data_IF_924804021950
#
_entry.id   IF_924804021950
#
_cell.length_a   1.000
_cell.length_b   1.000
_cell.length_c   1.000
_cell.angle_alpha   90.00
_cell.angle_beta   90.00
_cell.angle_gamma   90.00
#
_symmetry.space_group_name_H-M   'P 1'
#
loop_
_entity.id
_entity.type
_entity.pdbx_description
1 polymer ?
#
# COMPACT_ATOMS: atom_id res chain seq x y z
N UNK A 1 -11.87 18.67 -1.82
CA UNK A 1 -11.53 17.78 -2.46
C UNK A 1 -10.31 16.78 -2.64
N UNK A 2 -9.18 17.56 -2.60
CA UNK A 2 -7.35 16.58 -2.07
C UNK A 2 -7.55 16.14 -0.79
N UNK A 3 -8.45 16.54 0.20
CA UNK A 3 -8.42 15.79 1.67
C UNK A 3 -9.08 14.51 1.02
N UNK A 4 -10.84 14.13 0.70
CA UNK A 4 -11.23 12.44 0.46
C UNK A 4 -10.35 11.75 -0.69
N UNK A 5 -9.71 12.20 -1.88
CA UNK A 5 -8.44 11.42 -2.18
C UNK A 5 -7.52 11.08 -1.58
N UNK A 6 -6.90 11.49 -0.54
CA UNK A 6 -5.95 11.12 0.62
C UNK A 6 -6.55 10.13 0.90
N UNK A 7 -7.80 9.91 1.59
CA UNK A 7 -8.35 9.59 2.83
C UNK A 7 -8.55 8.21 1.51
N UNK A 8 -9.55 7.95 0.40
CA UNK A 8 -10.08 7.29 -0.62
C UNK A 8 -8.04 6.40 -1.13
N UNK A 9 -7.40 6.98 -1.19
CA UNK A 9 -5.74 6.13 -1.46
C UNK A 9 -5.68 5.43 0.20
N UNK A 10 -5.38 6.23 0.99
CA UNK A 10 -5.26 5.43 2.23
C UNK A 10 -5.53 4.24 2.44
N UNK A 11 -6.92 4.13 2.10
CA UNK A 11 -7.90 2.80 2.39
C UNK A 11 -7.93 2.07 1.19
N UNK A 12 -7.47 2.18 0.24
CA UNK A 12 -7.24 1.77 -1.09
C UNK A 12 -5.74 0.79 -0.67
N UNK A 13 -4.67 1.72 -0.42
CA UNK A 13 -3.47 1.52 0.14
C UNK A 13 -3.60 0.13 1.34
N UNK A 14 -4.11 0.10 2.46
CA UNK A 14 -4.43 -0.57 3.61
C UNK A 14 -5.51 -1.75 2.77
N UNK A 15 -6.29 -1.36 1.73
CA UNK A 15 -7.16 -3.09 0.99
C UNK A 15 -6.28 -3.98 0.11
N UNK A 16 -5.93 -3.05 -0.47
CA UNK A 16 -3.95 -3.35 -1.62
C UNK A 16 -3.25 -4.54 -0.57
N UNK A 17 -2.69 -4.03 0.93
CA UNK A 17 -1.70 -4.81 1.42
C UNK A 17 -2.59 -6.11 2.17
N UNK A 18 -4.08 -5.86 2.49
CA UNK A 18 -4.52 -6.87 2.93
C UNK A 18 -4.97 -8.07 1.86
N UNK A 19 -4.96 -7.75 0.32
CA UNK A 19 -5.47 -8.39 -0.18
C UNK A 19 -3.90 -9.18 -0.77
N UNK A 20 -3.01 -8.45 -0.66
CA UNK A 20 -1.72 -9.12 -0.68
C UNK A 20 -1.53 -10.44 0.15
N UNK A 21 -1.66 -10.15 1.59
CA UNK A 21 -1.73 -11.17 2.80
C UNK A 21 -2.05 -11.83 2.48
N UNK A 22 -3.71 -11.71 2.31
CA UNK A 22 -4.86 -13.08 2.21
C UNK A 22 -4.01 -14.02 0.84
N UNK A 23 -3.76 -13.14 -0.36
CA UNK A 23 -3.41 -14.07 -1.42
C UNK A 23 -2.16 -15.05 -1.32
N UNK A 24 -0.95 -14.15 -0.20
CA UNK A 24 0.39 -15.22 -0.15
C UNK A 24 0.17 -16.00 0.61
N UNK A 25 -0.69 -16.14 1.73
CA UNK A 25 -0.79 -17.35 2.28
C UNK A 25 -1.29 -18.30 2.00
N UNK A 26 -2.38 -18.38 1.41
CA UNK A 26 -3.18 -18.99 0.16
C UNK A 26 -2.28 -20.24 -0.05
N UNK A 27 -2.00 -21.08 0.76
CA UNK A 27 -1.07 -22.42 -0.03
C UNK A 27 -2.03 -23.35 -1.28
N UNK A 28 -1.39 -23.08 -1.93
CA UNK A 28 -1.60 -23.63 -3.16
C UNK A 28 -0.92 -25.16 -3.50
N UNK A 29 -1.94 -26.15 -3.42
CA UNK A 29 -1.03 -27.72 -3.64
C UNK A 29 -0.74 -28.23 -5.48
N UNK A 30 -1.35 -27.11 -6.24
CA UNK A 30 -1.21 -26.82 -7.49
C UNK A 30 -0.18 -26.37 -8.51
N UNK A 31 0.43 -26.38 -9.31
CA UNK A 31 1.28 -25.84 -10.48
C UNK A 31 0.32 -24.51 -11.13
N UNK A 32 -0.72 -25.26 -11.27
CA UNK A 32 -1.66 -23.93 -12.09
C UNK A 32 -1.98 -22.86 -11.21
N UNK A 33 -2.47 -23.62 -10.07
CA UNK A 33 -3.03 -22.67 -8.99
C UNK A 33 -1.87 -21.20 -8.39
N UNK A 34 -0.79 -21.70 -8.37
CA UNK A 34 1.04 -21.06 -8.01
C UNK A 34 0.28 -19.81 -8.94
N UNK A 35 0.78 -19.98 -10.70
CA UNK A 35 0.54 -19.46 -11.47
C UNK A 35 -0.69 -18.09 -11.49
N UNK A 36 -1.72 -18.63 -11.38
CA UNK A 36 -2.77 -17.96 -10.85
C UNK A 36 -2.87 -17.46 -9.58
N UNK A 37 -2.14 -17.55 -8.90
CA UNK A 37 -2.40 -16.70 -7.61
C UNK A 37 -0.89 -15.59 -8.01
N UNK A 38 0.01 -15.54 -8.51
CA UNK A 38 1.42 -15.18 -8.79
C UNK A 38 0.46 -13.56 -10.01
N UNK A 39 -0.59 -14.31 -10.71
CA UNK A 39 -1.02 -12.88 -12.19
C UNK A 39 -1.84 -12.10 -11.28
N UNK A 40 -1.87 -12.76 -10.48
CA UNK A 40 -3.19 -11.68 -9.28
C UNK A 40 -2.62 -10.99 -8.04
N UNK A 41 -0.96 -11.27 -7.76
CA UNK A 41 -0.15 -10.28 -7.14
C UNK A 41 0.38 -9.37 -7.62
N UNK A 42 0.66 -9.64 -9.12
CA UNK A 42 1.14 -8.57 -10.01
C UNK A 42 0.38 -7.25 -9.90
N UNK A 43 -1.04 -6.98 -10.64
CA UNK A 43 -1.81 -5.84 -10.82
C UNK A 43 -1.65 -5.57 -9.11
N UNK A 44 -1.74 -6.46 -8.31
CA UNK A 44 -1.74 -5.39 -6.83
C UNK A 44 -0.82 -4.64 -6.55
N UNK A 45 0.50 -5.38 -6.74
CA UNK A 45 2.17 -4.86 -6.83
C UNK A 45 1.81 -3.50 -7.56
N UNK A 46 1.19 -3.27 -8.65
CA UNK A 46 1.40 -2.24 -9.32
C UNK A 46 0.58 -1.19 -8.75
N UNK A 47 -0.28 -1.88 -8.59
CA UNK A 47 -1.67 -1.26 -7.41
C UNK A 47 -0.90 -0.59 -6.42
N UNK A 48 0.04 -1.08 -5.36
CA UNK A 48 0.42 -0.43 -4.42
C UNK A 48 1.53 0.78 -4.91
N UNK A 49 2.09 0.39 -5.28
CA UNK A 49 3.31 1.55 -5.84
C UNK A 49 2.62 2.75 -6.17
N UNK A 50 1.69 2.52 -7.13
CA UNK A 50 0.78 3.79 -7.88
C UNK A 50 0.69 4.51 -6.70
N UNK A 51 0.14 3.57 -5.44
CA UNK A 51 -0.72 4.48 -4.54
C UNK A 51 0.32 5.17 -3.70
N UNK A 52 1.92 4.41 -3.21
CA UNK A 52 2.97 4.96 -2.69
C UNK A 52 3.51 6.16 -3.36
N UNK A 53 3.13 6.46 -4.68
CA UNK A 53 3.77 7.43 -5.41
C UNK A 53 2.48 9.07 -5.34
N UNK A 54 1.14 8.48 -5.28
CA UNK A 54 0.13 9.07 -5.06
C UNK A 54 -0.13 9.42 -3.78
N UNK A 55 0.11 9.32 -2.79
CA UNK A 55 -0.01 9.98 -1.49
C UNK A 55 0.98 10.92 -1.23
N UNK A 56 2.13 10.76 -1.62
CA UNK A 56 3.21 12.20 -1.21
C UNK A 56 2.56 13.30 -2.21
N UNK A 57 2.51 12.91 -3.68
CA UNK A 57 1.69 13.65 -4.58
C UNK A 57 0.40 14.64 -3.64
N UNK A 58 -0.02 13.93 -3.18
CA UNK A 58 -1.66 14.68 -2.78
C UNK A 58 -1.02 15.38 -1.24
N UNK A 59 -0.48 15.02 -0.75
CA UNK A 59 0.27 15.62 0.80
C UNK A 59 1.15 17.05 0.20
N UNK A 60 1.87 16.97 -1.09
CA UNK A 60 2.07 17.93 -1.70
C UNK A 60 1.22 18.79 -2.03
N UNK A 61 0.27 18.23 -2.54
CA UNK A 61 -1.37 19.52 -3.08
C UNK A 61 -1.42 19.98 -1.83
N UNK A 62 -1.69 19.29 -0.94
CA UNK A 62 -2.61 19.63 0.52
C UNK A 62 -1.98 20.79 0.90
N UNK A 63 -0.48 20.58 1.09
CA UNK A 63 0.43 22.29 1.88
C UNK A 63 0.42 23.24 0.83
N UNK A 64 0.00 23.34 -0.56
CA UNK A 64 -0.30 24.37 -0.83
C UNK A 64 1.28 24.59 -2.14
N UNK A 65 1.42 23.15 -3.02
CA UNK A 65 2.55 22.72 -4.03
C UNK A 65 3.59 23.95 -3.85
N UNK A 66 4.29 23.72 -2.20
CA UNK A 66 5.83 24.59 -1.95
C UNK A 66 6.82 23.92 -3.45
N UNK A 67 7.65 25.02 -3.74
CA UNK A 67 8.52 24.90 -4.99
C UNK A 67 9.89 24.56 -4.66
N UNK A 68 10.03 24.80 -3.31
CA UNK A 68 11.46 24.43 -2.47
C UNK A 68 11.79 23.31 -2.29
N UNK A 69 13.14 23.51 -1.09
CA UNK A 69 13.49 22.11 -0.50
C UNK A 69 12.50 21.65 0.65
N UNK A 70 11.54 22.43 1.11
CA UNK A 70 9.77 21.79 1.62
C UNK A 70 9.31 20.67 0.69
N UNK A 71 9.60 20.66 -0.39
CA UNK A 71 9.33 19.78 -1.31
C UNK A 71 10.12 18.23 -1.07
N UNK A 72 11.12 18.37 -0.74
CA UNK A 72 11.57 16.90 -0.15
C UNK A 72 11.44 16.41 1.00
N UNK A 73 11.65 17.12 2.00
CA UNK A 73 10.95 17.01 3.45
C UNK A 73 9.38 16.82 3.40
N UNK A 74 8.42 16.99 2.73
CA UNK A 74 6.99 16.77 2.61
C UNK A 74 6.84 15.35 1.76
N UNK A 75 7.81 14.89 0.95
CA UNK A 75 7.83 13.91 0.10
C UNK A 75 8.56 12.91 0.67
N UNK A 76 9.38 13.12 1.28
CA UNK A 76 10.28 11.87 2.16
C UNK A 76 9.67 11.84 3.18
N UNK A 77 9.20 12.63 3.81
CA UNK A 77 8.37 12.42 5.37
C UNK A 77 7.20 11.19 4.93
N UNK A 78 6.23 11.80 3.74
CA UNK A 78 5.22 11.04 3.32
C UNK A 78 5.18 9.63 3.09
N UNK A 79 6.35 9.93 2.48
CA UNK A 79 6.57 8.15 1.93
C UNK A 79 7.22 7.42 3.13
N UNK A 80 8.18 7.94 3.63
CA UNK A 80 8.06 7.08 4.99
C UNK A 80 7.01 6.79 6.18
N UNK A 81 6.46 7.65 6.36
CA UNK A 81 5.24 7.41 7.15
C UNK A 81 4.54 5.79 6.45
N UNK A 82 3.65 6.12 4.50
CA UNK A 82 3.22 5.80 4.30
C UNK A 82 3.77 4.42 4.05
N UNK A 83 4.88 4.35 3.63
CA UNK A 83 5.89 2.29 3.69
C UNK A 83 6.19 1.93 5.33
N UNK A 84 5.99 2.50 6.48
CA UNK A 84 6.19 2.14 7.60
C UNK A 84 4.46 1.90 7.72
N UNK A 85 3.89 2.30 7.40
CA UNK A 85 2.24 1.95 7.79
C UNK A 85 1.92 0.76 6.83
N UNK A 86 2.44 0.68 5.69
CA UNK A 86 2.49 -0.58 5.26
C UNK A 86 3.01 -1.82 5.44
N UNK A 87 4.23 -2.06 6.54
CA UNK A 87 4.89 -2.67 6.75
C UNK A 87 3.95 -3.13 7.80
N UNK A 88 3.68 -2.13 8.74
CA UNK A 88 2.93 -2.39 10.08
C UNK A 88 1.93 -2.94 9.86
N UNK A 89 0.96 -2.82 9.04
CA UNK A 89 -0.63 -2.99 9.13
C UNK A 89 -0.49 -4.80 8.16
N UNK A 90 0.83 -4.85 7.29
CA UNK A 90 0.85 -6.36 6.66
C UNK A 90 1.44 -7.12 7.97
N UNK A 91 1.94 -6.81 8.60
CA UNK A 91 2.66 -7.65 9.64
C UNK A 91 1.68 -8.02 10.63
N UNK A 92 0.74 -7.33 10.97
CA UNK A 92 -0.21 -7.02 11.65
C UNK A 92 -1.33 -8.05 11.18
N UNK A 93 -1.55 -8.34 9.98
CA UNK A 93 -2.09 -8.98 9.45
C UNK A 93 -1.94 -10.70 8.88
N UNK A 94 -0.56 -10.61 9.04
CA UNK A 94 0.39 -11.72 9.08
C UNK A 94 -0.22 -12.46 10.79
N UNK A 95 0.17 -11.58 11.45
CA UNK A 95 -0.16 -12.30 13.16
C UNK A 95 -1.26 -12.20 13.47
N UNK A 96 -2.36 -12.10 13.15
CA UNK A 96 -3.91 -11.82 13.10
C UNK A 96 -4.45 -13.40 12.62
N UNK A 97 -3.58 -14.13 11.57
CA UNK A 97 -4.11 -14.61 10.99
C UNK A 97 -3.34 -16.07 11.34
N UNK A 98 -2.17 -15.75 11.84
CA UNK A 98 -1.54 -17.23 12.64
C UNK A 98 -2.20 -17.28 14.04
N UNK A 99 -2.61 -16.63 15.00
CA UNK A 99 -3.48 -16.68 15.71
C UNK A 99 -4.67 -17.97 15.85
N UNK A 100 -5.19 -17.95 14.58
CA UNK A 100 -6.43 -18.39 14.53
C UNK A 100 -6.43 -19.49 12.84
N UNK A 101 -5.20 -19.89 13.02
CA UNK A 101 -4.90 -21.34 12.51
C UNK A 101 -4.23 -22.32 12.96
#
# INVERSE_FOLDING_TARGET
MNWLLLIIGIVLLLLIVKCLAIIEKKKTNSMASEIKQNALMVPLGVGLILLIALIPYQVWVIFGRPVGWEIIYIFGFSIMVTVTLCFWYYYRQMKHRIAHS
#
